data_IF_450701019371
#
_entry.id   IF_450701019371
#
_cell.length_a   1.000
_cell.length_b   1.000
_cell.length_c   1.000
_cell.angle_alpha   90.00
_cell.angle_beta   90.00
_cell.angle_gamma   90.00
#
_symmetry.space_group_name_H-M   'P 1'
#
loop_
_entity.id
_entity.type
_entity.pdbx_description
1 polymer ?
#
# COMPACT_ATOMS: atom_id res chain seq x y z
N UNK A 1 -9.97 -26.23 13.30
CA UNK A 1 -10.07 -25.13 14.61
C UNK A 1 -10.85 -24.38 15.57
N UNK A 2 -11.47 -23.96 14.33
CA UNK A 2 -12.90 -22.96 15.16
C UNK A 2 -14.01 -23.79 15.53
N UNK A 3 -14.19 -24.53 15.35
CA UNK A 3 -15.80 -25.81 15.03
C UNK A 3 -16.16 -26.57 16.58
N UNK A 4 -15.17 -26.54 17.49
CA UNK A 4 -15.49 -26.84 18.82
C UNK A 4 -16.10 -25.55 19.65
N UNK A 5 -17.32 -26.37 20.16
CA UNK A 5 -18.27 -25.94 21.15
C UNK A 5 -17.72 -25.21 22.24
N UNK A 6 -17.88 -23.99 22.37
CA UNK A 6 -17.03 -23.19 23.52
C UNK A 6 -15.61 -22.59 23.10
N UNK A 7 -14.91 -22.86 21.65
CA UNK A 7 -14.08 -21.89 21.65
C UNK A 7 -13.64 -20.40 21.30
N UNK A 8 -12.94 -19.43 21.72
CA UNK A 8 -12.98 -18.00 21.79
C UNK A 8 -13.36 -17.81 20.26
N UNK A 9 -12.63 -18.12 19.31
CA UNK A 9 -13.10 -18.16 17.93
C UNK A 9 -14.87 -18.08 17.27
N UNK A 10 -14.62 -19.46 17.58
CA UNK A 10 -16.40 -19.71 17.66
C UNK A 10 -17.36 -18.63 18.11
N UNK A 11 -17.46 -18.00 19.47
CA UNK A 11 -17.98 -17.09 19.83
C UNK A 11 -17.83 -15.58 19.47
N UNK A 12 -16.50 -15.26 19.09
CA UNK A 12 -16.00 -14.19 18.05
C UNK A 12 -17.02 -14.21 16.57
N UNK A 13 -16.73 -15.09 16.08
CA UNK A 13 -17.59 -15.23 14.64
C UNK A 13 -19.06 -15.17 14.39
N UNK A 14 -20.08 -15.27 15.38
CA UNK A 14 -20.89 -14.94 15.74
C UNK A 14 -21.27 -13.25 15.46
N UNK A 15 -20.66 -12.60 15.81
CA UNK A 15 -20.74 -11.25 15.83
C UNK A 15 -19.74 -10.46 15.00
N UNK A 16 -19.05 -11.00 14.77
CA UNK A 16 -17.52 -10.72 13.62
C UNK A 16 -17.77 -9.70 12.51
N UNK A 17 -19.15 -9.81 11.48
CA UNK A 17 -19.72 -9.54 10.80
C UNK A 17 -20.05 -8.02 10.99
N UNK A 18 -21.11 -7.98 11.65
CA UNK A 18 -21.70 -6.67 12.60
C UNK A 18 -20.27 -5.80 13.18
N UNK A 19 -20.16 -6.49 13.92
CA UNK A 19 -18.71 -5.73 14.57
C UNK A 19 -17.53 -4.74 13.74
N UNK A 20 -17.06 -5.91 11.95
CA UNK A 20 -16.54 -5.37 11.07
C UNK A 20 -17.10 -4.36 10.46
N UNK A 21 -18.26 -4.78 9.96
CA UNK A 21 -19.56 -3.44 9.36
C UNK A 21 -19.31 -2.68 10.17
N UNK A 22 -19.54 -2.43 11.30
CA UNK A 22 -19.82 -1.03 11.98
C UNK A 22 -18.84 -0.25 12.26
N UNK A 23 -17.40 -0.90 12.54
CA UNK A 23 -15.98 -0.62 12.48
C UNK A 23 -15.48 0.44 11.07
N UNK A 24 -15.90 -0.55 10.37
CA UNK A 24 -16.04 0.05 8.52
C UNK A 24 -16.48 1.88 8.72
N UNK A 25 -18.32 1.77 8.98
CA UNK A 25 -18.66 2.73 8.85
C UNK A 25 -18.11 3.82 9.56
N UNK A 26 -17.42 3.48 10.55
CA UNK A 26 -16.97 4.29 11.84
C UNK A 26 -15.95 5.34 11.34
N UNK A 27 -14.53 4.24 10.63
CA UNK A 27 -13.48 4.82 10.04
C UNK A 27 -13.83 5.44 8.93
N UNK A 28 -14.82 4.84 7.94
CA UNK A 28 -15.13 5.49 6.62
C UNK A 28 -16.03 7.15 7.54
N UNK A 29 -16.68 7.15 7.95
CA UNK A 29 -17.28 8.50 8.66
C UNK A 29 -16.13 9.78 8.88
N UNK A 30 -14.53 8.72 9.17
CA UNK A 30 -13.94 10.12 9.76
C UNK A 30 -12.57 9.86 8.24
N UNK A 31 -12.98 9.77 7.26
CA UNK A 31 -12.24 9.45 5.84
C UNK A 31 -11.39 8.95 6.09
N UNK A 32 -11.37 7.76 6.94
CA UNK A 32 -10.48 6.60 6.47
C UNK A 32 -11.08 5.01 5.92
N UNK A 33 -11.57 5.70 4.72
CA UNK A 33 -12.38 4.65 3.68
C UNK A 33 -11.55 3.37 3.21
N UNK A 34 -12.50 2.48 3.42
CA UNK A 34 -11.68 0.63 2.73
C UNK A 34 -12.12 0.34 1.82
N UNK A 35 -11.98 -0.46 0.69
CA UNK A 35 -12.29 -1.17 -0.19
C UNK A 35 -12.54 -2.83 0.33
N UNK A 36 -13.64 -3.70 0.48
CA UNK A 36 -14.18 -4.89 0.47
C UNK A 36 -14.87 -4.96 1.60
N UNK A 37 -15.13 -6.28 1.69
CA UNK A 37 -15.88 -6.61 3.02
C UNK A 37 -15.37 -7.96 3.54
N UNK A 38 -16.15 -8.25 4.93
CA UNK A 38 -16.10 -9.83 4.72
C UNK A 38 -16.49 -11.06 4.07
N UNK A 39 -17.31 -10.86 2.99
CA UNK A 39 -17.66 -11.64 1.47
C UNK A 39 -17.44 -11.17 0.78
N UNK A 40 -15.89 -10.08 0.70
CA UNK A 40 -14.70 -10.54 -0.11
C UNK A 40 -13.71 -11.23 -0.42
N UNK A 41 -13.42 -12.20 -1.13
CA UNK A 41 -12.47 -13.02 -1.31
C UNK A 41 -11.25 -12.43 -0.83
N UNK A 42 -10.69 -13.36 -0.28
CA UNK A 42 -9.08 -13.01 -0.25
C UNK A 42 -8.32 -13.12 -1.47
N UNK A 43 -7.69 -11.86 -1.66
CA UNK A 43 -6.70 -11.65 -2.60
C UNK A 43 -5.24 -11.70 -2.12
N UNK A 44 -4.12 -11.80 -3.29
CA UNK A 44 -2.85 -11.18 -2.49
C UNK A 44 -2.72 -10.24 -2.80
N UNK A 45 -1.75 -9.52 -1.78
CA UNK A 45 -1.38 -8.21 -0.96
C UNK A 45 -0.48 -8.20 -1.48
N UNK A 46 0.70 -7.40 -1.70
CA UNK A 46 2.02 -6.76 -1.07
C UNK A 46 2.11 -6.19 -0.19
N UNK A 47 3.16 -6.57 0.47
CA UNK A 47 3.81 -5.92 1.73
C UNK A 47 4.91 -4.84 1.75
N UNK A 48 5.11 -4.01 2.61
CA UNK A 48 5.94 -2.97 2.48
C UNK A 48 7.65 -4.11 2.28
N UNK A 49 8.00 -5.39 2.61
CA UNK A 49 9.19 -6.02 2.66
C UNK A 49 8.93 -7.27 1.77
N UNK A 50 7.97 -7.09 0.64
CA UNK A 50 7.84 -7.74 -0.81
C UNK A 50 7.21 -8.49 -0.34
N UNK A 51 6.47 -9.46 0.71
CA UNK A 51 6.02 -10.60 0.94
C UNK A 51 4.50 -10.60 0.71
N UNK A 52 3.84 -11.28 -0.12
CA UNK A 52 2.59 -11.62 -0.28
C UNK A 52 2.04 -11.96 0.76
N UNK A 53 0.97 -11.14 1.42
CA UNK A 53 -0.49 -11.48 2.07
C UNK A 53 -1.84 -11.78 1.30
N UNK A 54 -2.28 -12.48 2.20
CA UNK A 54 -4.19 -12.59 1.76
C UNK A 54 -4.83 -11.39 2.33
N UNK A 55 -5.55 -10.71 1.58
CA UNK A 55 -6.42 -9.40 2.46
C UNK A 55 -7.91 -9.49 1.36
N UNK A 56 -8.91 -9.11 2.16
CA UNK A 56 -10.22 -9.11 1.71
C UNK A 56 -10.50 -7.50 1.88
N UNK A 57 -10.16 -6.63 3.15
CA UNK A 57 -10.42 -5.40 3.08
C UNK A 57 -8.93 -4.80 3.39
N UNK A 58 -9.04 -3.04 2.65
CA UNK A 58 -7.75 -2.64 2.53
C UNK A 58 -8.41 -1.47 2.62
N UNK A 59 -7.41 -0.22 3.14
CA UNK A 59 -7.69 1.09 2.85
C UNK A 59 -7.85 1.44 1.57
N UNK A 60 -8.55 2.49 1.40
CA UNK A 60 -8.95 2.88 -0.22
C UNK A 60 -8.43 3.12 -0.95
N UNK A 61 -6.90 4.08 -0.50
CA UNK A 61 -5.48 4.44 -1.03
C UNK A 61 -5.15 3.25 -1.41
N UNK A 62 -4.83 1.76 -0.76
CA UNK A 62 -4.14 0.65 -1.65
C UNK A 62 -5.21 -0.26 -2.34
N UNK A 63 -6.49 0.32 -2.56
CA UNK A 63 -7.51 -0.53 -3.17
C UNK A 63 -6.83 -1.09 -4.45
N UNK A 64 -5.92 -0.37 -4.90
CA UNK A 64 -5.63 -0.44 -6.26
C UNK A 64 -4.29 -1.52 -6.45
N UNK A 65 -4.20 -2.09 -5.42
CA UNK A 65 -3.08 -3.59 -5.12
C UNK A 65 -4.21 -4.98 -5.47
N UNK A 66 -5.61 -4.76 -5.38
CA UNK A 66 -6.56 -5.51 -5.35
C UNK A 66 -6.95 -5.94 -6.58
N UNK A 67 -6.99 -4.62 -7.22
CA UNK A 67 -7.70 -4.15 -8.63
C UNK A 67 -6.71 -6.03 -9.89
N UNK A 68 -7.81 -6.41 -10.45
CA UNK A 68 -6.85 -7.47 -11.06
C UNK A 68 -5.94 -6.91 -12.59
N UNK A 69 -4.58 -7.36 -12.42
CA UNK A 69 -3.30 -7.11 -13.17
C UNK A 69 -3.38 -6.93 -14.88
N UNK A 70 -4.49 -6.05 -15.02
CA UNK A 70 -4.75 -6.27 -16.35
C UNK A 70 -3.87 -5.33 -17.24
N UNK A 71 -2.71 -4.69 -16.25
CA UNK A 71 -1.98 -3.76 -17.21
C UNK A 71 -0.04 -4.50 -16.74
N UNK A 72 1.05 -3.84 -17.73
CA UNK A 72 1.74 -4.73 -18.21
C UNK A 72 3.00 -4.86 -16.62
N UNK A 73 2.49 -4.26 -15.32
CA UNK A 73 4.21 -4.38 -13.88
C UNK A 73 3.28 -3.47 -13.33
N UNK A 74 4.60 -3.06 -11.97
CA UNK A 74 4.51 -2.77 -10.89
C UNK A 74 5.48 -2.02 -10.30
N UNK A 75 5.80 -0.82 -10.48
CA UNK A 75 7.21 -0.31 -9.85
C UNK A 75 6.94 0.07 -8.37
N UNK A 76 7.64 -0.52 -7.37
CA UNK A 76 8.08 0.37 -6.43
C UNK A 76 9.24 1.36 -6.13
N UNK A 77 8.47 2.61 -5.60
CA UNK A 77 9.12 3.64 -5.81
C UNK A 77 10.11 4.09 -4.20
N UNK A 78 11.09 3.99 -4.00
CA UNK A 78 11.79 5.28 -2.62
C UNK A 78 11.64 5.98 -2.97
N UNK A 79 12.10 6.62 -1.73
CA UNK A 79 12.70 8.20 -1.25
C UNK A 79 13.81 8.07 -1.04
N UNK A 80 15.17 8.75 -1.68
CA UNK A 80 16.60 8.90 -1.43
C UNK A 80 16.46 9.87 0.07
N UNK A 81 17.45 8.59 0.70
CA UNK A 81 17.53 9.15 2.29
C UNK A 81 16.31 8.92 2.97
N UNK A 82 15.13 8.27 2.69
CA UNK A 82 14.13 7.77 3.49
C UNK A 82 14.41 6.41 4.11
N UNK A 83 15.22 5.68 5.24
CA UNK A 83 15.46 4.76 5.53
C UNK A 83 14.28 3.55 5.64
N UNK A 84 12.94 3.58 5.70
CA UNK A 84 11.42 3.09 6.10
C UNK A 84 11.13 2.28 4.66
N UNK A 85 11.91 2.55 3.59
CA UNK A 85 11.25 2.07 2.33
C UNK A 85 12.90 1.22 1.58
N UNK A 86 12.52 0.51 1.13
CA UNK A 86 13.76 -0.89 0.63
C UNK A 86 12.89 -1.26 -0.29
N UNK A 87 12.73 -0.45 -1.73
CA UNK A 87 11.89 -0.60 -2.75
C UNK A 87 12.51 -2.15 -3.85
N UNK A 88 14.22 -1.81 -4.09
CA UNK A 88 14.77 -3.40 -4.49
C UNK A 88 14.84 -4.54 -3.80
N UNK A 89 14.57 -4.29 -2.71
CA UNK A 89 14.72 -5.45 -1.57
C UNK A 89 12.81 -5.83 -1.96
N UNK A 90 12.21 -5.63 -1.50
CA UNK A 90 10.77 -5.54 -1.79
C UNK A 90 10.55 -5.89 -3.17
N UNK A 91 10.95 -5.56 -4.37
CA UNK A 91 10.75 -5.57 -5.53
C UNK A 91 11.65 -6.92 -5.51
N UNK A 92 12.50 -7.54 -5.13
CA UNK A 92 13.31 -9.17 -5.22
C UNK A 92 12.40 -9.91 -4.71
N UNK A 93 12.06 -10.09 -3.71
CA UNK A 93 11.30 -10.61 -2.67
C UNK A 93 9.95 -10.97 -3.33
N UNK A 94 9.06 -10.11 -3.58
CA UNK A 94 8.05 -10.02 -4.99
C UNK A 94 8.03 -10.80 -6.42
N UNK A 95 9.35 -10.58 -6.62
CA UNK A 95 9.85 -10.95 -7.94
C UNK A 95 9.72 -13.32 -7.59
N UNK A 96 10.01 -13.13 -6.42
CA UNK A 96 10.46 -14.71 -5.97
C UNK A 96 9.04 -15.15 -5.61
N UNK A 97 8.16 -14.66 -4.88
CA UNK A 97 6.58 -14.64 -4.33
C UNK A 97 5.68 -15.38 -5.38
N UNK A 98 5.80 -16.37 -5.32
CA UNK A 98 5.10 -16.73 -6.70
C UNK A 98 3.56 -15.93 -6.36
N UNK A 99 3.45 -14.86 -7.18
CA UNK A 99 2.09 -14.22 -7.35
C UNK A 99 1.15 -14.56 -7.97
N UNK A 100 -0.23 -15.35 -8.12
CA UNK A 100 -0.58 -16.10 -9.26
C UNK A 100 -1.58 -14.50 -9.83
N UNK A 101 -1.65 -14.38 -11.37
CA UNK A 101 -2.23 -13.24 -11.87
C UNK A 101 -1.72 -12.05 -11.42
N UNK A 102 -0.51 -11.79 -10.36
CA UNK A 102 -0.10 -10.98 -10.42
C UNK A 102 0.93 -9.74 -11.60
N UNK A 103 1.56 -8.88 -11.55
CA UNK A 103 2.24 -8.18 -12.67
C UNK A 103 2.88 -8.72 -13.27
N UNK A 104 3.06 -8.67 -14.58
CA UNK A 104 3.76 -9.17 -15.59
C UNK A 104 5.55 -8.99 -15.16
N UNK A 105 5.86 -7.98 -14.35
CA UNK A 105 7.19 -7.24 -14.32
C UNK A 105 7.06 -6.42 -13.24
N UNK A 106 8.25 -6.37 -12.54
CA UNK A 106 8.38 -5.41 -11.09
C UNK A 106 9.61 -5.01 -10.79
N UNK A 107 9.33 -3.73 -10.63
CA UNK A 107 11.13 -3.29 -10.70
C UNK A 107 10.84 -2.09 -9.40
N UNK A 108 12.07 -1.35 -9.25
CA UNK A 108 12.44 -0.85 -8.46
C UNK A 108 12.69 0.49 -8.75
N UNK A 109 12.52 1.84 -8.79
CA UNK A 109 13.39 2.40 -8.39
C UNK A 109 13.39 3.46 -7.42
N UNK A 110 14.97 3.99 -7.35
CA UNK A 110 14.97 5.13 -6.19
C UNK A 110 15.06 6.47 -6.66
N UNK A 111 14.20 7.67 -5.77
CA UNK A 111 13.94 8.70 -6.40
C UNK A 111 14.41 9.96 -5.58
N UNK A 112 15.42 10.75 -5.87
CA UNK A 112 15.39 11.59 -5.20
C UNK A 112 14.52 13.16 -5.39
N UNK A 113 13.68 13.35 -4.59
CA UNK A 113 12.42 14.34 -4.19
C UNK A 113 12.83 15.62 -3.94
N UNK A 114 12.46 16.97 -4.22
CA UNK A 114 13.08 18.24 -3.86
C UNK A 114 13.15 18.89 -2.54
N UNK A 115 14.09 19.01 -2.06
CA UNK A 115 14.96 19.21 -0.40
C UNK A 115 14.53 18.45 0.65
N UNK A 116 14.54 17.26 0.15
CA UNK A 116 14.67 16.13 0.88
C UNK A 116 15.86 15.77 1.51
N UNK A 117 16.87 15.64 0.57
CA UNK A 117 18.40 15.81 0.78
C UNK A 117 19.11 17.27 1.95
N UNK A 118 18.20 17.42 2.22
CA UNK A 118 18.39 18.90 3.36
C UNK A 118 17.50 18.37 4.72
N UNK A 119 17.30 17.62 4.49
CA UNK A 119 16.35 17.18 5.81
C UNK A 119 17.85 15.93 6.65
N UNK A 120 17.75 16.13 7.76
CA UNK A 120 18.38 15.58 8.95
C UNK A 120 17.10 14.72 9.16
N UNK A 121 17.38 13.07 9.16
CA UNK A 121 16.89 12.02 9.60
C UNK A 121 15.16 11.92 9.19
N UNK A 122 15.10 12.13 7.97
CA UNK A 122 13.66 11.94 7.38
C UNK A 122 12.93 10.91 7.53
N UNK A 123 11.76 11.21 8.46
CA UNK A 123 10.89 10.15 8.62
C UNK A 123 9.64 9.93 7.79
N UNK A 124 8.41 9.40 8.17
CA UNK A 124 7.53 9.15 7.25
C UNK A 124 6.90 10.59 7.37
N UNK A 125 6.51 10.83 8.70
CA UNK A 125 5.76 12.00 9.02
C UNK A 125 6.14 13.57 8.15
N UNK A 126 7.68 13.45 8.36
CA UNK A 126 8.34 14.88 7.91
C UNK A 126 7.61 14.68 5.29
N UNK A 127 7.61 13.49 5.69
CA UNK A 127 7.47 13.66 4.21
C UNK A 127 6.11 13.29 3.72
N UNK A 128 5.01 12.99 4.66
CA UNK A 128 3.75 12.90 4.82
C UNK A 128 3.40 14.70 4.58
N UNK A 129 4.16 14.98 5.37
CA UNK A 129 3.57 16.66 5.50
C UNK A 129 4.11 17.57 4.06
N UNK A 130 4.79 17.18 3.76
CA UNK A 130 6.04 17.58 2.00
C UNK A 130 4.42 17.58 1.71
N UNK A 131 4.40 15.98 1.00
CA UNK A 131 3.17 15.73 0.13
C UNK A 131 1.95 16.38 0.42
N UNK A 132 1.46 17.06 1.95
CA UNK A 132 -0.27 17.89 1.68
C UNK A 132 0.46 19.10 1.15
N UNK A 133 1.31 19.99 1.09
CA UNK A 133 1.94 21.30 -0.02
C UNK A 133 1.64 20.75 -1.20
N UNK A 134 0.56 21.12 -1.97
CA UNK A 134 0.39 21.14 -3.31
C UNK A 134 1.55 21.32 -4.02
N UNK A 135 2.10 22.55 -4.01
CA UNK A 135 2.99 23.04 -5.45
C UNK A 135 4.56 21.81 -5.11
N UNK A 136 4.84 21.67 -3.79
CA UNK A 136 5.54 20.29 -3.52
C UNK A 136 5.37 19.33 -3.95
N UNK A 137 4.38 18.91 -3.74
CA UNK A 137 3.69 17.25 -4.34
C UNK A 137 3.98 17.27 -6.00
N UNK A 138 3.23 18.50 -6.27
CA UNK A 138 3.44 18.48 -7.96
C UNK A 138 4.78 18.41 -9.10
N UNK A 139 5.90 18.52 -7.76
CA UNK A 139 7.40 18.96 -8.23
C UNK A 139 7.49 17.29 -8.01
N UNK A 140 7.37 16.42 -6.65
CA UNK A 140 7.64 15.45 -5.98
C UNK A 140 7.23 14.39 -7.60
N UNK A 141 5.99 14.62 -7.62
CA UNK A 141 4.73 13.92 -8.54
C UNK A 141 5.91 13.63 -10.09
N UNK A 142 6.27 14.48 -10.48
CA UNK A 142 6.67 15.22 -11.53
C UNK A 142 8.41 14.64 -11.70
N UNK A 143 9.14 14.46 -10.64
CA UNK A 143 10.55 13.81 -10.13
C UNK A 143 10.14 11.84 -10.30
N UNK A 144 9.23 11.60 -9.92
CA UNK A 144 8.61 10.35 -9.82
C UNK A 144 8.33 10.04 -11.27
N UNK A 145 7.70 10.92 -11.85
CA UNK A 145 6.99 10.30 -13.14
C UNK A 145 8.21 9.87 -14.38
N UNK A 146 9.46 11.00 -13.89
CA UNK A 146 10.14 10.97 -15.08
C UNK A 146 11.39 10.10 -14.59
N UNK A 147 11.08 8.97 -13.34
CA UNK A 147 11.89 7.86 -13.21
C UNK A 147 11.40 6.61 -13.47
N UNK A 148 9.79 6.71 -13.84
CA UNK A 148 9.55 5.61 -14.10
C UNK A 148 10.12 5.25 -15.56
N UNK A 149 10.03 4.10 -15.61
CA UNK A 149 10.27 3.24 -16.73
C UNK A 149 9.01 3.44 -17.89
N UNK A 150 9.31 3.53 -19.46
CA UNK A 150 8.61 3.36 -20.23
C UNK A 150 7.60 2.67 -20.19
N UNK A 151 6.16 3.01 -20.33
CA UNK A 151 4.91 2.01 -20.26
C UNK A 151 3.74 1.98 -19.45
N UNK A 152 3.04 0.96 -19.07
CA UNK A 152 1.83 0.39 -17.82
C UNK A 152 2.59 0.38 -17.09
N UNK A 153 2.27 1.09 -15.43
CA UNK A 153 2.84 0.57 -14.43
C UNK A 153 2.20 0.94 -13.23
N UNK A 154 1.77 0.18 -12.69
CA UNK A 154 1.29 0.54 -11.13
C UNK A 154 2.42 1.14 -10.28
N UNK A 155 2.27 1.96 -9.31
CA UNK A 155 2.90 2.63 -8.58
C UNK A 155 2.97 2.48 -7.41
N UNK A 156 3.97 1.38 -6.80
CA UNK A 156 3.60 1.60 -5.41
C UNK A 156 5.13 2.71 -4.25
N UNK A 157 4.12 3.22 -3.51
CA UNK A 157 4.45 3.92 -3.01
C UNK A 157 4.69 3.82 -1.27
N UNK A 158 5.88 4.10 -0.43
CA UNK A 158 5.93 4.38 0.85
C UNK A 158 4.60 4.87 1.59
N UNK A 159 3.85 4.72 2.63
CA UNK A 159 3.01 5.02 3.48
C UNK A 159 3.31 6.60 3.64
N UNK A 160 3.58 7.86 2.95
CA UNK A 160 4.09 9.02 3.12
C UNK A 160 3.20 9.88 2.36
N UNK A 161 2.46 9.45 1.56
CA UNK A 161 0.96 9.84 0.85
C UNK A 161 0.33 11.46 1.49
N UNK A 162 0.80 12.27 2.38
CA UNK A 162 -0.23 12.86 2.93
C UNK A 162 -0.35 12.74 4.42
N UNK A 163 -0.86 13.75 5.20
CA UNK A 163 -1.43 12.95 6.72
C UNK A 163 -3.22 13.79 6.35
N UNK A 164 -3.11 15.31 5.82
CA UNK A 164 -4.23 15.67 5.83
C UNK A 164 -5.48 14.69 4.65
N UNK A 165 -6.43 14.73 5.07
CA UNK A 165 -7.64 14.16 4.38
C UNK A 165 -8.94 15.40 4.52
#
# INVERSE_FOLDING_TARGET
MARTDGHPYGRLARDADSAVSRHLVRVGAAGLDHAGSLATALAPFPTAIGALRRAAIVPLAQAAALEPWRVTGLVLVGIRGFPDAWPEYAARNLENAAWPDGPSEIRAVEVAVPGVERLRNVGSQDLARLFDDPAWRGRALAAIAAALPPGDWRVGMPAVLGVEH
#
